data_IF_285477078113
#
_entry.id   IF_285477078113
#
_cell.length_a   1.000
_cell.length_b   1.000
_cell.length_c   1.000
_cell.angle_alpha   90.00
_cell.angle_beta   90.00
_cell.angle_gamma   90.00
#
_symmetry.space_group_name_H-M   'P 1'
#
loop_
_entity.id
_entity.type
_entity.pdbx_description
1 polymer ?
#
# COMPACT_ATOMS: atom_id res chain seq x y z
N UNK A 1 -4.35 3.03 -25.74
CA UNK A 1 -4.03 4.14 -25.05
C UNK A 1 -2.72 4.80 -24.12
N UNK A 2 -2.26 5.70 -24.57
CA UNK A 2 -1.16 6.07 -23.93
C UNK A 2 -1.60 7.04 -22.79
N UNK A 3 -1.30 6.79 -21.66
CA UNK A 3 -1.68 7.29 -20.56
C UNK A 3 -0.48 8.18 -19.61
N UNK A 4 0.28 9.07 -20.54
CA UNK A 4 1.30 9.63 -20.33
C UNK A 4 1.03 10.47 -19.69
N UNK A 5 1.41 10.76 -17.85
CA UNK A 5 1.38 11.83 -17.31
C UNK A 5 2.40 13.36 -17.38
N UNK A 6 3.93 13.15 -18.22
CA UNK A 6 3.99 13.78 -18.65
C UNK A 6 3.42 15.02 -19.20
N UNK A 7 2.44 14.97 -19.78
CA UNK A 7 1.59 15.60 -20.31
C UNK A 7 0.98 16.60 -19.46
N UNK A 8 0.84 16.35 -18.11
CA UNK A 8 0.54 17.05 -17.37
C UNK A 8 0.87 18.60 -16.51
N UNK A 9 0.31 19.19 -16.75
CA UNK A 9 0.48 20.32 -15.77
C UNK A 9 0.32 20.39 -14.37
N UNK A 10 1.45 19.59 -13.87
CA UNK A 10 1.78 19.92 -12.45
C UNK A 10 3.04 19.50 -12.02
N UNK A 11 3.40 19.76 -10.43
CA UNK A 11 4.59 19.63 -9.87
C UNK A 11 5.39 18.53 -10.41
N UNK A 12 4.94 17.44 -10.34
CA UNK A 12 5.67 16.16 -11.01
C UNK A 12 5.29 15.14 -11.58
N UNK A 13 5.26 15.44 -12.88
CA UNK A 13 4.13 14.77 -13.98
C UNK A 13 5.14 13.58 -14.45
N UNK A 14 5.28 12.60 -13.42
CA UNK A 14 5.98 11.42 -13.82
C UNK A 14 5.59 10.18 -12.44
N UNK A 15 5.87 8.95 -12.89
CA UNK A 15 5.65 8.10 -12.03
C UNK A 15 6.76 7.72 -11.13
N UNK A 16 7.37 7.71 -9.81
CA UNK A 16 9.10 7.32 -9.90
C UNK A 16 8.43 5.23 -9.23
N UNK A 17 9.27 4.90 -9.69
CA UNK A 17 9.17 3.34 -9.75
C UNK A 17 10.33 3.09 -8.64
N UNK A 18 10.48 2.54 -7.34
CA UNK A 18 10.80 2.26 -6.43
C UNK A 18 10.67 1.09 -5.84
N UNK A 19 11.94 0.50 -5.58
CA UNK A 19 11.88 -1.34 -4.64
C UNK A 19 11.18 -0.57 -3.30
N UNK A 20 10.46 -1.38 -2.47
CA UNK A 20 9.77 -0.86 -0.48
C UNK A 20 11.13 -1.40 -0.01
N UNK A 21 12.27 -2.16 -0.45
CA UNK A 21 13.65 -2.38 0.20
C UNK A 21 14.26 -0.75 0.26
N UNK A 22 14.66 -0.46 -1.37
CA UNK A 22 15.56 1.22 -0.98
C UNK A 22 14.89 1.93 0.02
N UNK A 23 13.33 2.13 -0.16
CA UNK A 23 12.34 3.37 0.44
C UNK A 23 12.81 3.14 1.99
N UNK A 24 12.96 2.33 2.52
CA UNK A 24 12.89 1.36 3.79
C UNK A 24 14.36 2.03 4.66
N UNK A 25 15.64 1.69 3.40
CA UNK A 25 16.65 1.89 3.87
C UNK A 25 17.14 3.20 3.86
N UNK A 26 16.91 4.43 2.88
CA UNK A 26 17.03 5.56 3.00
C UNK A 26 16.35 6.14 4.22
N UNK A 27 14.75 5.68 4.31
CA UNK A 27 14.54 6.73 5.76
C UNK A 27 14.39 5.86 6.81
N UNK A 28 15.26 4.74 7.16
CA UNK A 28 16.21 4.10 8.23
C UNK A 28 17.27 4.77 8.04
N UNK A 29 18.20 4.87 7.17
CA UNK A 29 19.26 5.73 7.18
C UNK A 29 19.62 6.99 8.05
N UNK A 30 18.53 7.66 7.00
CA UNK A 30 17.98 9.11 7.44
C UNK A 30 17.72 8.91 9.10
N UNK A 31 16.65 8.29 9.48
CA UNK A 31 16.03 8.29 11.06
C UNK A 31 17.27 7.78 11.88
N UNK A 32 18.03 7.08 11.62
CA UNK A 32 19.49 6.18 12.26
C UNK A 32 20.44 7.66 12.20
N UNK A 33 20.09 8.65 11.61
CA UNK A 33 21.16 9.69 11.85
C UNK A 33 20.89 11.01 13.17
N UNK A 34 19.99 10.64 13.72
CA UNK A 34 19.27 11.22 14.47
C UNK A 34 20.20 10.51 15.62
N UNK A 35 20.39 11.02 16.66
CA UNK A 35 21.23 10.49 18.12
C UNK A 35 19.92 10.00 18.95
N UNK A 36 18.61 10.40 18.92
CA UNK A 36 17.96 10.25 20.05
C UNK A 36 16.68 9.20 19.41
N UNK A 37 17.40 8.56 18.09
CA UNK A 37 16.33 7.50 17.35
C UNK A 37 17.33 5.83 17.82
N UNK A 38 16.02 5.16 18.21
CA UNK A 38 16.20 3.68 18.85
C UNK A 38 15.96 3.13 18.08
N UNK A 39 16.30 1.70 17.14
CA UNK A 39 15.89 1.07 17.11
C UNK A 39 15.70 -0.68 17.45
N UNK A 40 14.81 -1.15 17.76
CA UNK A 40 14.75 -2.58 18.06
C UNK A 40 14.13 -3.69 17.34
N UNK A 41 14.84 -4.41 16.98
CA UNK A 41 14.65 -5.72 16.47
C UNK A 41 15.88 -6.80 16.41
N UNK A 42 15.28 -7.85 16.17
CA UNK A 42 13.69 -8.53 16.29
C UNK A 42 13.18 -8.68 17.22
N UNK A 43 11.99 -8.02 17.69
CA UNK A 43 11.40 -7.86 18.61
C UNK A 43 10.05 -9.77 19.06
N UNK A 44 10.66 -10.43 19.84
CA UNK A 44 10.03 -11.58 20.23
C UNK A 44 7.98 -11.12 20.51
N UNK A 45 8.08 -9.98 21.51
CA UNK A 45 6.78 -9.47 22.47
C UNK A 45 6.88 -8.36 22.55
N UNK A 46 5.55 -7.64 22.20
CA UNK A 46 5.60 -6.59 22.91
C UNK A 46 4.82 -6.29 23.25
N UNK A 47 4.16 -6.25 25.16
CA UNK A 47 2.85 -6.09 25.58
C UNK A 47 3.21 -4.70 26.03
N UNK A 48 1.67 -4.12 26.05
CA UNK A 48 1.27 -2.97 27.10
C UNK A 48 0.91 -3.53 28.60
N UNK A 49 1.37 -2.42 29.28
CA UNK A 49 1.64 -2.84 30.75
C UNK A 49 0.35 -2.03 31.12
N UNK A 50 0.64 -0.96 30.79
CA UNK A 50 -0.07 -0.13 31.67
C UNK A 50 -0.25 1.41 30.80
N UNK A 51 -1.35 2.40 30.66
CA UNK A 51 -0.94 3.77 30.24
C UNK A 51 -1.75 4.54 31.96
N UNK A 52 -1.46 5.57 31.77
CA UNK A 52 -1.78 6.56 33.18
C UNK A 52 -1.96 7.75 32.02
N UNK A 53 -2.20 9.25 33.02
CA UNK A 53 -2.48 10.25 32.19
C UNK A 53 -1.40 11.13 31.42
N UNK A 54 -0.06 10.59 31.58
CA UNK A 54 1.30 11.16 31.33
C UNK A 54 1.83 10.50 30.54
N UNK A 55 1.40 9.21 30.19
CA UNK A 55 2.61 7.87 29.75
C UNK A 55 2.04 6.69 29.43
N UNK A 56 2.33 5.87 28.54
CA UNK A 56 2.35 4.34 28.40
C UNK A 56 3.51 3.32 28.25
N UNK A 57 3.02 2.72 29.32
CA UNK A 57 4.41 1.57 29.26
C UNK A 57 4.36 0.41 28.45
N UNK A 58 5.46 0.04 28.05
CA UNK A 58 5.79 -1.10 27.31
C UNK A 58 6.55 -2.39 27.71
N UNK A 59 6.72 -3.31 27.54
CA UNK A 59 7.67 -4.49 27.94
C UNK A 59 7.75 -4.94 26.85
N UNK A 60 9.07 -5.13 26.35
CA UNK A 60 9.47 -5.96 25.14
C UNK A 60 10.73 -6.62 25.57
N UNK A 61 10.24 -7.52 24.24
CA UNK A 61 11.87 -8.98 24.71
C UNK A 61 12.28 -9.16 23.39
N UNK A 62 13.27 -8.97 23.26
CA UNK A 62 14.16 -9.23 22.20
C UNK A 62 14.46 -10.54 21.88
N UNK A 63 14.77 -10.70 20.61
CA UNK A 63 15.12 -12.41 19.88
C UNK A 63 16.09 -12.94 20.81
N UNK A 64 17.26 -12.31 21.68
CA UNK A 64 18.43 -12.46 22.68
C UNK A 64 17.72 -12.86 23.76
N UNK A 65 16.57 -12.66 24.50
CA UNK A 65 15.61 -12.52 25.39
C UNK A 65 15.66 -11.54 26.63
N UNK A 66 16.53 -10.98 25.93
CA UNK A 66 16.80 -8.95 26.38
C UNK A 66 15.27 -8.30 27.05
N UNK A 67 15.32 -7.92 28.00
CA UNK A 67 13.19 -7.69 28.29
C UNK A 67 14.15 -6.32 28.91
N UNK A 68 12.86 -4.84 28.92
CA UNK A 68 13.53 -3.93 29.20
C UNK A 68 11.92 -3.20 29.36
N UNK A 69 11.13 -2.06 29.76
CA UNK A 69 10.24 -1.36 29.83
C UNK A 69 10.83 0.05 29.03
N UNK A 70 9.59 0.71 28.12
CA UNK A 70 10.03 1.53 27.49
C UNK A 70 8.34 2.22 27.42
N UNK A 71 8.78 3.51 28.08
CA UNK A 71 7.85 4.75 28.40
C UNK A 71 7.39 5.80 27.37
N UNK A 72 6.33 5.76 26.81
CA UNK A 72 6.27 7.17 25.84
C UNK A 72 4.70 7.84 25.78
N UNK A 73 4.92 9.35 25.52
CA UNK A 73 3.68 10.29 25.54
C UNK A 73 2.88 9.75 24.18
N UNK A 74 3.86 9.38 23.16
CA UNK A 74 2.73 9.11 21.68
C UNK A 74 3.43 7.91 21.65
N UNK A 75 2.11 6.98 21.20
CA UNK A 75 2.08 5.68 20.21
C UNK A 75 1.76 5.56 19.06
N UNK A 76 2.31 5.37 17.72
CA UNK A 76 1.99 5.10 16.85
C UNK A 76 1.93 3.49 16.40
N UNK A 77 0.68 3.32 16.07
CA UNK A 77 0.52 1.79 15.76
C UNK A 77 0.44 1.45 13.95
N UNK A 78 1.32 0.91 13.72
CA UNK A 78 1.88 0.92 12.25
C UNK A 78 2.12 -0.89 11.62
N UNK A 79 1.46 -1.60 12.25
CA UNK A 79 1.76 -3.12 12.55
C UNK A 79 0.72 -3.74 11.44
N UNK A 80 -0.04 -3.08 10.82
CA UNK A 80 -0.15 -3.95 9.47
C UNK A 80 -1.77 -4.25 9.75
N UNK A 81 -1.96 -4.98 8.65
CA UNK A 81 -3.29 -5.80 8.42
C UNK A 81 -3.45 -6.55 9.67
N UNK A 82 -2.99 -7.44 10.00
CA UNK A 82 -2.88 -8.32 11.91
C UNK A 82 -2.84 -7.42 12.87
N UNK A 83 -2.52 -5.86 12.94
CA UNK A 83 -2.48 -5.41 13.91
C UNK A 83 -2.73 -5.54 15.45
N UNK A 84 -1.79 -5.75 16.33
CA UNK A 84 -1.86 -6.17 17.50
C UNK A 84 -2.14 -4.88 18.72
N UNK A 85 -1.51 -3.74 17.87
CA UNK A 85 -1.70 -2.78 18.64
C UNK A 85 -3.27 -2.24 18.89
N UNK A 86 -3.76 -2.23 18.12
CA UNK A 86 -5.45 -1.95 17.38
C UNK A 86 -6.17 -3.14 18.29
N UNK A 87 -5.80 -4.15 18.85
CA UNK A 87 -6.37 -4.78 19.78
C UNK A 87 -5.98 -4.91 20.88
N UNK A 88 -5.01 -4.54 21.16
CA UNK A 88 -4.44 -4.19 22.79
C UNK A 88 -5.19 -2.91 23.18
N UNK A 89 -5.20 -1.69 22.55
CA UNK A 89 -6.22 -0.57 22.94
C UNK A 89 -7.77 -0.93 22.76
N UNK A 90 -8.24 -2.09 21.82
CA UNK A 90 -9.69 -2.06 22.02
C UNK A 90 -10.22 -1.16 20.99
N UNK A 91 -9.47 -1.28 19.85
CA UNK A 91 -9.97 -0.19 18.50
C UNK A 91 -10.77 -1.27 17.53
N UNK A 92 -11.83 -1.11 17.17
CA UNK A 92 -12.49 -2.12 16.33
C UNK A 92 -12.41 -1.84 15.33
N UNK A 93 -11.84 -2.93 14.36
CA UNK A 93 -11.53 -3.03 12.68
C UNK A 93 -13.12 -3.57 12.35
N UNK A 94 -12.97 -3.05 10.87
CA UNK A 94 -14.14 -3.75 9.62
C UNK A 94 -12.82 -4.85 9.02
N UNK A 95 -12.70 -5.81 8.25
CA UNK A 95 -12.46 -6.25 7.81
C UNK A 95 -12.66 -6.63 6.78
N UNK A 96 -12.47 -6.53 5.06
CA UNK A 96 -13.06 -7.54 4.09
C UNK A 96 -12.08 -8.02 3.49
N UNK A 97 -12.21 -9.67 3.07
CA UNK A 97 -11.14 -10.38 2.43
C UNK A 97 -11.57 -10.59 1.24
N UNK A 98 -10.63 -9.81 -0.22
CA UNK A 98 -10.96 -10.40 -1.23
C UNK A 98 -10.68 -11.68 -2.01
N UNK A 99 -11.95 -12.44 -3.27
CA UNK A 99 -11.93 -13.82 -3.34
C UNK A 99 -10.94 -14.25 -4.41
N UNK A 100 -10.43 -12.90 -5.14
CA UNK A 100 -8.81 -13.08 -5.72
C UNK A 100 -7.67 -12.66 -5.14
N UNK A 101 -6.87 -13.33 -4.95
CA UNK A 101 -5.42 -13.20 -4.77
C UNK A 101 -4.87 -12.10 -5.92
N UNK A 102 -3.58 -11.72 -5.50
CA UNK A 102 -2.53 -11.29 -6.20
C UNK A 102 -1.47 -12.15 -6.29
N UNK A 103 -1.18 -12.31 -6.94
CA UNK A 103 0.06 -12.87 -7.83
C UNK A 103 1.02 -11.54 -8.41
N UNK A 104 2.45 -11.34 -7.97
CA UNK A 104 3.25 -10.70 -8.30
C UNK A 104 4.41 -11.64 -8.49
N UNK A 105 5.34 -11.45 -9.81
CA UNK A 105 6.16 -12.09 -10.45
C UNK A 105 7.16 -10.84 -10.38
N UNK A 106 8.63 -11.77 -10.23
CA UNK A 106 9.47 -10.53 -10.63
C UNK A 106 10.81 -11.00 -11.69
N UNK A 107 11.04 -10.14 -12.42
CA UNK A 107 11.79 -10.65 -13.73
C UNK A 107 12.63 -9.83 -13.57
N UNK A 108 14.46 -10.01 -13.63
CA UNK A 108 15.63 -9.62 -13.83
C UNK A 108 15.88 -8.84 -15.34
N UNK A 109 15.65 -9.94 -15.89
CA UNK A 109 15.99 -9.47 -17.72
C UNK A 109 15.32 -9.10 -18.27
N UNK A 110 13.94 -8.84 -18.54
CA UNK A 110 12.63 -8.33 -19.28
C UNK A 110 13.09 -6.83 -19.28
N UNK A 111 13.34 -6.28 -20.22
CA UNK A 111 13.34 -4.96 -20.39
C UNK A 111 12.18 -4.46 -21.42
N UNK A 112 11.52 -3.35 -20.42
CA UNK A 112 10.82 -2.83 -21.36
C UNK A 112 11.17 -2.21 -22.78
N UNK A 113 10.71 -1.65 -23.31
CA UNK A 113 11.26 -0.83 -24.29
C UNK A 113 11.69 0.82 -24.28
N UNK A 114 12.34 0.86 -24.96
CA UNK A 114 12.96 2.38 -24.50
C UNK A 114 12.92 3.34 -23.50
N UNK A 115 11.52 2.75 -23.54
CA UNK A 115 10.37 4.13 -22.36
C UNK A 115 9.81 2.98 -21.40
N UNK A 116 10.87 3.16 -20.00
CA UNK A 116 10.66 2.53 -19.03
C UNK A 116 9.01 2.50 -18.03
N UNK A 117 8.06 2.07 -18.83
CA UNK A 117 6.65 2.50 -19.03
C UNK A 117 6.13 1.74 -18.49
N UNK A 118 4.96 1.72 -17.51
CA UNK A 118 3.95 0.39 -16.86
C UNK A 118 3.19 0.30 -18.24
N UNK A 119 2.91 -1.11 -18.09
CA UNK A 119 2.01 -1.39 -19.16
C UNK A 119 1.08 -2.71 -18.59
N UNK A 120 -0.20 -2.02 -19.44
CA UNK A 120 -1.48 -3.06 -18.90
C UNK A 120 -1.95 -3.56 -19.90
N UNK A 121 -2.38 -5.46 -19.54
CA UNK A 121 -3.05 -5.68 -20.69
C UNK A 121 -3.94 -6.74 -19.81
N UNK A 122 -4.94 -6.85 -21.17
CA UNK A 122 -6.14 -7.34 -21.11
C UNK A 122 -6.58 -8.58 -21.56
N UNK A 123 -6.24 -9.62 -20.63
CA UNK A 123 -6.63 -10.82 -21.09
C UNK A 123 -8.23 -11.32 -20.47
N UNK A 124 -8.39 -13.10 -21.02
CA UNK A 124 -9.57 -13.12 -20.11
C UNK A 124 -9.34 -13.30 -18.43
N UNK A 125 -8.46 -13.63 -18.29
CA UNK A 125 -8.23 -13.98 -16.60
C UNK A 125 -8.00 -12.49 -15.79
N UNK A 126 -8.40 -11.67 -16.23
CA UNK A 126 -8.55 -10.70 -16.00
C UNK A 126 -7.32 -9.39 -16.57
N UNK A 127 -6.97 -8.04 -15.89
CA UNK A 127 -5.82 -7.70 -15.92
C UNK A 127 -4.52 -7.86 -15.12
N UNK A 128 -3.64 -7.89 -16.47
CA UNK A 128 -1.91 -8.05 -16.22
C UNK A 128 -1.53 -6.79 -16.42
N UNK A 129 -0.88 -6.56 -15.32
CA UNK A 129 0.14 -5.48 -15.24
C UNK A 129 1.60 -5.71 -14.98
N UNK A 130 2.40 -5.10 -15.94
CA UNK A 130 3.64 -4.87 -15.64
C UNK A 130 4.62 -3.76 -15.50
N UNK A 131 5.28 -3.27 -14.46
CA UNK A 131 5.91 -2.24 -13.87
C UNK A 131 7.10 -2.80 -13.84
N UNK A 132 7.82 -1.37 -14.52
CA UNK A 132 9.28 -1.57 -14.41
C UNK A 132 10.21 -1.43 -12.80
N UNK A 133 11.56 -1.93 -13.14
CA UNK A 133 11.92 -2.07 -11.55
C UNK A 133 13.52 -1.16 -11.89
N UNK A 134 13.48 -0.46 -10.49
CA UNK A 134 14.49 0.72 -10.89
C UNK A 134 16.04 -0.32 -11.38
N UNK A 135 16.37 -0.98 -10.78
CA UNK A 135 17.65 -1.72 -11.46
C UNK A 135 17.41 -2.66 -12.38
N UNK A 136 16.05 -2.67 -13.36
CA UNK A 136 16.13 -3.50 -14.27
C UNK A 136 15.40 -4.56 -14.03
N UNK A 137 14.39 -5.06 -15.20
CA UNK A 137 13.62 -5.78 -15.38
C UNK A 137 12.66 -5.28 -14.94
N UNK A 138 11.41 -6.66 -14.54
CA UNK A 138 9.87 -5.82 -14.23
C UNK A 138 9.29 -6.38 -12.91
N UNK A 139 8.12 -5.87 -12.23
CA UNK A 139 7.32 -6.79 -11.89
C UNK A 139 5.74 -7.01 -12.34
N UNK A 140 5.21 -8.16 -11.98
CA UNK A 140 4.05 -8.63 -13.22
C UNK A 140 3.13 -9.00 -12.31
N UNK A 141 2.18 -8.43 -11.98
CA UNK A 141 0.90 -8.37 -11.33
C UNK A 141 -0.23 -9.07 -12.05
N UNK A 142 -1.19 -10.13 -11.52
CA UNK A 142 -2.45 -10.19 -11.99
C UNK A 142 -3.15 -11.04 -11.08
N UNK A 143 -4.38 -10.99 -11.03
CA UNK A 143 -5.26 -11.82 -9.92
C UNK A 143 -5.78 -13.28 -10.52
N UNK A 144 -5.55 -14.11 -8.97
CA UNK A 144 -5.85 -15.58 -9.46
C UNK A 144 -6.66 -15.68 -8.57
N UNK A 145 -7.72 -16.68 -8.74
CA UNK A 145 -8.42 -17.39 -7.84
C UNK A 145 -7.98 -17.59 -6.39
N UNK A 146 -8.56 -17.71 -5.41
CA UNK A 146 -8.49 -18.24 -4.23
C UNK A 146 -7.82 -19.69 -4.19
N UNK A 147 -8.60 -20.21 -4.79
CA UNK A 147 -8.35 -21.85 -4.90
C UNK A 147 -7.17 -22.20 -5.44
N UNK A 148 -6.79 -21.39 -6.89
CA UNK A 148 -5.63 -21.32 -7.53
C UNK A 148 -4.59 -21.48 -7.01
N UNK A 149 -4.39 -20.35 -5.28
CA UNK A 149 -3.56 -20.11 -4.87
C UNK A 149 -2.30 -21.52 -4.26
N UNK A 150 -2.82 -22.55 -3.45
CA UNK A 150 -2.33 -23.37 -3.21
C UNK A 150 -1.65 -23.86 -4.56
N UNK A 151 -1.80 -24.41 -5.75
CA UNK A 151 -0.95 -24.78 -7.12
C UNK A 151 -0.13 -23.86 -7.30
N UNK A 152 -0.55 -22.50 -7.10
CA UNK A 152 0.62 -21.42 -7.90
C UNK A 152 1.81 -20.82 -6.96
N UNK A 153 1.73 -21.82 -5.95
CA UNK A 153 2.52 -21.87 -4.89
C UNK A 153 3.37 -22.66 -5.31
N UNK A 154 3.14 -23.82 -5.86
CA UNK A 154 4.22 -25.05 -5.97
C UNK A 154 5.01 -24.51 -7.07
N UNK A 155 4.16 -23.71 -8.23
CA UNK A 155 4.66 -22.97 -9.64
C UNK A 155 6.93 -23.38 -9.43
N UNK A 156 7.11 -23.69 -10.20
CA UNK A 156 9.02 -22.93 -11.02
C UNK A 156 8.75 -21.71 -11.07
N UNK A 157 9.86 -21.05 -11.41
CA UNK A 157 10.12 -19.99 -12.20
C UNK A 157 9.87 -19.78 -13.51
N UNK A 158 10.23 -21.17 -14.50
CA UNK A 158 9.93 -21.30 -15.66
C UNK A 158 8.55 -21.58 -15.97
N UNK A 159 7.73 -22.69 -14.99
CA UNK A 159 6.42 -22.77 -15.05
C UNK A 159 5.48 -21.32 -14.91
N UNK A 160 5.88 -19.84 -14.33
CA UNK A 160 5.41 -18.71 -14.10
C UNK A 160 5.53 -17.85 -15.41
N UNK A 161 6.96 -18.37 -16.28
CA UNK A 161 6.83 -17.74 -17.15
C UNK A 161 6.25 -18.16 -18.10
N UNK A 162 6.57 -19.42 -18.24
CA UNK A 162 4.84 -20.05 -19.13
C UNK A 162 3.63 -19.70 -18.67
N UNK A 163 3.39 -19.61 -17.94
CA UNK A 163 1.67 -19.03 -17.32
C UNK A 163 1.44 -17.61 -18.09
N UNK A 164 2.67 -16.50 -18.02
CA UNK A 164 2.40 -15.62 -18.40
C UNK A 164 2.76 -15.47 -19.74
N UNK A 165 3.28 -16.19 -20.65
CA UNK A 165 3.30 -16.20 -22.23
C UNK A 165 2.33 -16.40 -22.61
N UNK A 166 1.60 -17.45 -21.76
CA UNK A 166 0.42 -18.04 -22.57
C UNK A 166 -0.66 -16.92 -22.37
N UNK A 167 -0.77 -16.06 -21.24
CA UNK A 167 -1.79 -14.85 -21.34
C UNK A 167 -1.15 -13.77 -21.77
N UNK A 168 0.04 -13.73 -22.28
CA UNK A 168 0.44 -12.12 -22.63
C UNK A 168 1.48 -12.67 -23.64
N UNK A 169 1.03 -12.97 -24.95
CA UNK A 169 1.67 -13.75 -25.92
C UNK A 169 3.13 -13.25 -25.93
N UNK A 170 2.86 -11.36 -25.79
CA UNK A 170 3.91 -10.64 -26.09
C UNK A 170 5.51 -10.59 -24.72
N UNK A 171 5.01 -11.13 -23.81
CA UNK A 171 5.97 -11.60 -22.97
C UNK A 171 6.33 -13.34 -22.68
N UNK A 172 6.35 -13.19 -24.12
CA UNK A 172 6.95 -14.67 -24.25
C UNK A 172 8.37 -15.49 -23.94
N UNK A 173 9.32 -14.37 -23.42
CA UNK A 173 10.51 -14.03 -23.41
C UNK A 173 10.87 -13.79 -21.97
N UNK A 174 9.73 -13.88 -20.83
CA UNK A 174 10.14 -13.56 -19.66
C UNK A 174 11.08 -14.27 -18.93
N UNK A 175 11.49 -14.22 -18.13
CA UNK A 175 11.87 -14.71 -17.24
C UNK A 175 12.08 -14.82 -15.63
N UNK A 176 11.13 -15.54 -15.07
CA UNK A 176 10.88 -14.99 -13.44
C UNK A 176 11.79 -15.61 -12.51
N UNK A 177 12.13 -14.81 -11.66
CA UNK A 177 13.08 -15.41 -10.85
C UNK A 177 12.35 -16.03 -9.31
N UNK A 178 11.49 -14.95 -8.63
CA UNK A 178 10.66 -15.21 -7.41
C UNK A 178 9.04 -15.09 -7.99
N UNK A 179 8.24 -15.45 -7.16
CA UNK A 179 6.67 -14.85 -7.15
C UNK A 179 6.52 -14.66 -5.83
N UNK A 180 5.50 -13.62 -5.44
CA UNK A 180 5.19 -13.79 -4.08
C UNK A 180 3.05 -14.14 -4.37
N UNK A 181 2.54 -14.53 -3.41
CA UNK A 181 1.12 -14.60 -3.91
C UNK A 181 0.08 -13.94 -2.33
N UNK A 182 -0.48 -12.66 -2.23
CA UNK A 182 -0.96 -12.22 -1.26
C UNK A 182 -2.34 -12.07 -1.76
N UNK A 183 -3.48 -12.47 -0.41
CA UNK A 183 -4.94 -12.47 -0.36
C UNK A 183 -5.01 -10.45 0.33
N UNK A 184 -5.63 -10.37 -1.01
CA UNK A 184 -5.49 -8.91 -0.83
C UNK A 184 -7.25 -8.67 0.66
N UNK A 185 -7.27 -7.68 1.43
CA UNK A 185 -7.58 -7.71 2.73
C UNK A 185 -8.07 -5.85 2.92
N UNK A 186 -8.89 -5.65 2.56
CA UNK A 186 -9.18 -4.05 3.34
C UNK A 186 -9.34 -4.22 4.58
N UNK A 187 -8.88 -2.70 5.42
CA UNK A 187 -8.90 -2.66 6.95
C UNK A 187 -9.53 -1.59 6.86
N UNK A 188 -10.74 -1.04 8.11
CA UNK A 188 -11.26 0.00 8.42
C UNK A 188 -11.13 0.01 9.72
N UNK A 189 -10.76 1.02 10.11
CA UNK A 189 -10.54 0.98 11.57
C UNK A 189 -11.93 2.01 11.70
N UNK A 190 -12.80 1.85 13.37
CA UNK A 190 -13.77 2.49 13.45
C UNK A 190 -13.20 3.94 14.12
N UNK A 191 -11.79 3.43 14.56
CA UNK A 191 -11.52 5.06 15.17
C UNK A 191 -9.70 5.02 14.85
N UNK A 192 -9.77 6.03 14.75
CA UNK A 192 -7.85 6.25 14.82
C UNK A 192 -6.91 6.45 15.41
N UNK A 193 -7.70 7.06 16.58
CA UNK A 193 -7.05 7.84 17.65
C UNK A 193 -7.52 7.21 18.96
N UNK A 194 -7.10 6.93 20.14
CA UNK A 194 -7.30 6.41 21.25
C UNK A 194 -6.56 7.01 22.46
N UNK A 195 -6.75 7.87 22.92
CA UNK A 195 -5.78 8.68 24.44
C UNK A 195 -4.64 8.84 23.24
N UNK A 196 -3.21 8.83 23.75
CA UNK A 196 -2.32 8.67 23.07
C UNK A 196 -1.61 7.98 21.92
N UNK A 197 -2.60 7.26 21.40
CA UNK A 197 -2.88 6.45 20.46
C UNK A 197 -2.88 6.88 19.09
N UNK A 198 -1.63 7.08 18.10
CA UNK A 198 -2.78 6.69 16.85
C UNK A 198 -2.58 5.61 16.07
N UNK A 199 -3.38 4.95 15.12
CA UNK A 199 -3.45 4.22 14.09
C UNK A 199 -2.76 4.52 12.63
N UNK A 200 -1.63 4.09 11.86
CA UNK A 200 -1.43 4.25 10.68
C UNK A 200 -1.43 3.71 9.63
N UNK A 201 -1.45 3.38 8.33
CA UNK A 201 -1.48 2.55 7.43
C UNK A 201 -1.98 1.20 7.18
N UNK A 202 -2.10 -0.27 6.87
CA UNK A 202 -2.82 -1.06 7.04
C UNK A 202 -3.42 -1.39 8.47
N UNK A 203 -2.64 -0.92 9.29
CA UNK A 203 -3.35 -0.68 10.63
C UNK A 203 -4.49 0.11 10.88
N UNK A 204 -4.56 1.03 10.06
CA UNK A 204 -5.74 1.34 9.81
C UNK A 204 -6.58 2.15 9.19
N UNK A 205 -6.17 1.77 7.55
CA UNK A 205 -7.00 2.20 6.85
C UNK A 205 -6.14 0.97 5.75
N UNK A 206 -6.14 -0.08 5.74
CA UNK A 206 -5.68 -1.43 4.25
C UNK A 206 -6.65 -0.77 3.20
N UNK A 207 -5.56 -1.09 2.20
CA UNK A 207 -6.74 -0.90 0.74
C UNK A 207 -6.32 -1.97 -0.36
N UNK A 208 -7.09 -2.00 -1.06
CA UNK A 208 -6.63 -3.00 -2.17
C UNK A 208 -5.26 -2.87 -2.76
N UNK A 209 -4.49 -3.56 -3.10
CA UNK A 209 -3.67 -3.35 -3.86
C UNK A 209 -3.38 -2.96 -5.10
N UNK A 210 -4.52 -3.20 -6.04
CA UNK A 210 -4.90 -3.11 -7.95
C UNK A 210 -4.13 -1.42 -7.94
N UNK A 211 -4.38 -0.56 -7.28
CA UNK A 211 -4.13 0.88 -7.30
C UNK A 211 -2.65 1.51 -6.84
N UNK A 212 -1.73 0.45 -6.19
CA UNK A 212 -0.75 0.89 -5.75
C UNK A 212 -0.19 1.90 -4.67
N UNK A 213 -1.68 2.26 -4.22
CA UNK A 213 -2.09 3.71 -3.18
C UNK A 213 -1.56 3.52 -1.81
N UNK A 214 -1.52 1.94 -1.05
CA UNK A 214 -1.69 2.14 -0.23
C UNK A 214 -0.22 3.00 0.66
N UNK A 215 0.95 2.41 0.41
CA UNK A 215 1.84 3.19 1.45
C UNK A 215 1.87 4.74 0.62
N UNK A 216 1.59 4.93 -0.48
CA UNK A 216 1.21 6.74 -0.88
C UNK A 216 0.55 7.62 0.26
N UNK A 217 -0.77 6.79 0.57
CA UNK A 217 -1.50 7.36 1.27
C UNK A 217 -1.17 6.99 2.72
N UNK A 218 -0.48 6.28 3.28
CA UNK A 218 0.14 6.11 4.72
C UNK A 218 0.95 7.63 4.95
N UNK A 219 2.31 7.73 3.61
CA UNK A 219 2.75 8.82 3.68
C UNK A 219 2.26 10.27 3.58
N UNK A 220 1.14 10.56 3.42
CA UNK A 220 0.69 11.53 3.05
C UNK A 220 -0.47 11.61 4.38
N UNK A 221 -1.03 10.89 5.31
CA UNK A 221 -1.49 10.60 6.55
C UNK A 221 -0.48 11.04 7.63
N UNK A 222 0.69 10.28 7.51
CA UNK A 222 1.84 10.65 8.47
C UNK A 222 2.15 12.26 8.10
N UNK A 223 2.26 12.43 6.91
CA UNK A 223 2.65 14.32 6.61
C UNK A 223 1.52 15.18 7.33
N UNK A 224 -0.24 15.08 6.99
CA UNK A 224 -0.75 15.45 7.88
C UNK A 224 -1.10 15.67 9.77
N UNK A 225 -0.75 14.10 9.85
CA UNK A 225 -0.35 14.12 11.27
C UNK A 225 0.74 15.29 11.83
N UNK A 226 1.91 15.13 11.13
CA UNK A 226 3.29 15.63 12.00
C UNK A 226 2.55 17.44 11.70
N UNK A 227 1.21 17.67 10.80
CA UNK A 227 0.87 19.27 11.47
C UNK A 227 0.38 19.41 12.40
N UNK A 228 -0.42 18.63 12.89
CA UNK A 228 -1.13 18.43 13.94
C UNK A 228 -0.37 18.50 15.16
N UNK A 229 0.89 17.48 15.45
CA UNK A 229 1.39 17.33 16.44
C UNK A 229 2.46 18.26 17.21
N UNK A 230 1.97 18.61 18.48
CA UNK A 230 3.02 19.61 19.29
C UNK A 230 4.50 19.39 18.57
N UNK A 231 5.26 20.78 19.02
CA UNK A 231 6.73 20.53 18.85
C UNK A 231 6.90 19.61 19.49
N UNK A 232 8.69 19.36 19.90
CA UNK A 232 8.81 18.46 20.65
C UNK A 232 9.37 18.69 22.23
N UNK A 233 10.06 20.40 22.01
CA UNK A 233 9.93 20.97 23.38
C UNK A 233 8.99 21.07 24.37
N UNK A 234 7.44 20.78 22.94
CA UNK A 234 6.20 21.29 24.45
C UNK A 234 5.29 20.20 24.33
N UNK A 235 6.06 18.94 24.04
CA UNK A 235 5.02 17.23 23.74
C UNK A 235 4.25 17.28 25.23
N UNK A 236 3.42 17.36 25.48
CA UNK A 236 2.32 17.54 26.56
C UNK A 236 1.34 16.52 26.01
N UNK A 237 1.41 15.54 27.38
CA UNK A 237 0.16 14.15 26.75
C UNK A 237 -1.36 14.88 26.35
N UNK A 238 -1.58 16.22 26.82
CA UNK A 238 -3.48 16.22 26.47
C UNK A 238 -2.43 17.66 25.24
N UNK A 239 -2.13 18.26 24.74
CA UNK A 239 -1.52 18.56 23.77
C UNK A 239 -1.17 17.37 22.73
N UNK A 240 -0.98 15.67 22.48
CA UNK A 240 -1.01 15.31 22.10
C UNK A 240 -2.32 14.89 21.83
N UNK A 241 -3.04 14.44 22.58
CA UNK A 241 -4.61 13.96 22.66
C UNK A 241 -5.26 15.06 21.60
N UNK A 242 -5.11 16.35 22.07
CA UNK A 242 -5.95 17.41 21.23
C UNK A 242 -5.10 16.95 19.86
N UNK A 243 -4.25 16.69 19.45
CA UNK A 243 -3.71 17.15 18.07
C UNK A 243 -3.73 16.02 17.40
N UNK A 244 -4.14 14.51 17.90
CA UNK A 244 -4.54 13.53 17.06
C UNK A 244 -5.86 13.53 16.79
N UNK A 245 -7.13 14.19 17.71
CA UNK A 245 -8.37 13.97 17.46
C UNK A 245 -8.47 15.33 16.46
N UNK A 246 -7.69 16.13 16.21
CA UNK A 246 -8.15 17.03 14.97
C UNK A 246 -7.16 16.16 14.18
N UNK A 247 -6.42 15.63 13.91
CA UNK A 247 -5.65 15.14 12.69
C UNK A 247 -6.47 13.79 11.99
N UNK A 248 -7.42 13.03 13.18
CA UNK A 248 -8.07 11.78 12.64
C UNK A 248 -9.47 12.59 11.67
N UNK A 249 -9.99 13.94 12.62
CA UNK A 249 -11.36 14.53 12.05
C UNK A 249 -10.95 14.85 10.52
N UNK A 250 -10.03 15.73 10.55
CA UNK A 250 -9.33 16.31 9.05
C UNK A 250 -9.01 15.19 8.37
N UNK A 251 -8.56 14.53 8.59
CA UNK A 251 -7.58 13.48 7.42
C UNK A 251 -9.21 12.09 7.23
N UNK A 252 -9.88 11.81 8.38
CA UNK A 252 -10.07 10.56 8.10
C UNK A 252 -11.33 10.73 6.53
N UNK A 253 -12.78 12.19 6.38
CA UNK A 253 -13.16 11.85 5.80
C UNK A 253 -12.75 11.36 4.22
N UNK A 254 -11.67 12.13 4.01
CA UNK A 254 -10.60 11.85 2.58
C UNK A 254 -10.87 10.44 2.30
N UNK A 255 -9.58 10.12 3.24
CA UNK A 255 -9.29 8.40 3.10
C UNK A 255 -10.79 7.86 3.03
N UNK A 256 -11.57 8.12 4.19
CA UNK A 256 -13.08 6.85 3.88
C UNK A 256 -13.33 7.10 2.26
N UNK A 257 -13.55 7.91 2.19
CA UNK A 257 -13.63 7.68 0.36
C UNK A 257 -12.87 7.55 0.03
N UNK A 258 -11.80 7.09 0.45
CA UNK A 258 -10.33 6.74 -1.07
C UNK A 258 -10.67 5.03 -0.95
N UNK A 259 -10.98 4.88 0.26
CA UNK A 259 -11.17 3.41 0.80
C UNK A 259 -12.67 2.78 0.10
N UNK A 260 -13.61 3.61 0.40
CA UNK A 260 -14.85 3.23 -0.73
C UNK A 260 -14.60 2.91 -2.07
N UNK A 261 -13.65 3.90 -2.78
CA UNK A 261 -13.64 3.90 -4.09
C UNK A 261 -12.62 3.06 -4.53
N UNK A 262 -11.33 2.62 -3.22
CA UNK A 262 -10.43 1.67 -3.35
C UNK A 262 -11.62 0.41 -3.66
N UNK A 263 -12.11 -0.32 -2.48
CA UNK A 263 -12.87 -1.35 -2.03
C UNK A 263 -13.67 -1.52 -3.42
N UNK A 264 -14.47 -0.76 -3.90
CA UNK A 264 -14.99 -0.95 -5.60
C UNK A 264 -14.06 -1.33 -6.39
N UNK A 265 -13.18 -0.65 -7.09
CA UNK A 265 -11.88 -1.29 -7.89
C UNK A 265 -11.79 -2.84 -6.95
N UNK A 266 -11.62 -2.87 -6.08
CA UNK A 266 -11.46 -4.72 -5.72
C UNK A 266 -12.18 -5.68 -5.91
N UNK A 267 -13.76 -5.35 -5.43
CA UNK A 267 -14.91 -6.13 -6.01
C UNK A 267 -14.94 -6.32 -7.64
N UNK A 268 -14.56 -5.41 -8.23
CA UNK A 268 -14.82 -5.64 -9.70
C UNK A 268 -13.12 -6.31 -10.51
N UNK A 269 -12.03 -6.26 -9.51
CA UNK A 269 -11.21 -7.81 -10.00
C UNK A 269 -11.97 -8.66 -10.01
N UNK A 270 -12.52 -9.22 -8.47
CA UNK A 270 -13.20 -10.08 -7.52
C UNK A 270 -14.16 -10.89 -9.07
N UNK A 271 -15.07 -9.98 -9.72
CA UNK A 271 -15.66 -10.42 -10.60
C UNK A 271 -15.50 -10.27 -11.69
N UNK A 272 -14.39 -9.82 -12.17
CA UNK A 272 -13.93 -9.84 -13.39
C UNK A 272 -14.16 -11.13 -14.70
N UNK A 273 -15.18 -10.76 -15.40
CA UNK A 273 -15.57 -12.02 -16.51
C UNK A 273 -15.32 -10.87 -17.96
N UNK A 274 -16.26 -11.99 -18.55
CA UNK A 274 -15.60 -11.44 -20.14
C UNK A 274 -16.80 -10.06 -20.43
N UNK A 275 -17.86 -9.55 -20.11
CA UNK A 275 -18.18 -8.37 -20.01
C UNK A 275 -17.63 -7.38 -19.25
N UNK A 276 -17.08 -7.26 -18.36
CA UNK A 276 -16.32 -6.42 -17.52
C UNK A 276 -14.85 -6.46 -18.54
N UNK A 277 -14.35 -7.34 -19.25
CA UNK A 277 -13.50 -6.95 -20.16
C UNK A 277 -13.86 -6.19 -21.59
N UNK A 278 -14.99 -6.29 -22.00
CA UNK A 278 -15.22 -5.45 -22.97
C UNK A 278 -15.87 -3.84 -22.70
N UNK A 279 -15.96 -3.86 -21.20
CA UNK A 279 -16.24 -2.37 -20.76
C UNK A 279 -14.78 -1.99 -20.33
N UNK A 280 -13.85 -2.16 -20.30
CA UNK A 280 -12.64 -1.99 -20.08
C UNK A 280 -11.87 -1.59 -21.81
N UNK A 281 -12.22 -2.59 -22.68
CA UNK A 281 -12.22 -1.71 -23.85
C UNK A 281 -12.81 -0.77 -24.45
N UNK A 282 -13.91 -0.85 -24.16
CA UNK A 282 -14.79 0.00 -24.21
C UNK A 282 -14.53 1.48 -23.73
N UNK A 283 -14.19 1.77 -22.37
CA UNK A 283 -13.52 2.60 -21.76
C UNK A 283 -12.10 3.33 -22.38
N UNK A 284 -11.15 2.28 -22.63
CA UNK A 284 -9.84 2.87 -23.65
C UNK A 284 -10.61 3.39 -24.77
N UNK A 285 -11.26 2.92 -25.42
CA UNK A 285 -11.28 3.73 -26.94
C UNK A 285 -12.49 4.63 -26.76
N UNK A 286 -12.92 5.23 -25.53
CA UNK A 286 -13.84 6.69 -25.82
C UNK A 286 -13.00 7.80 -24.81
N UNK A 287 -11.54 6.82 -24.35
CA UNK A 287 -10.73 7.84 -23.51
C UNK A 287 -9.51 8.08 -24.93
N UNK A 288 -9.21 7.35 -25.57
CA UNK A 288 -8.62 7.76 -27.24
C UNK A 288 -9.65 8.65 -27.91
N UNK A 289 -10.97 8.82 -28.05
CA UNK A 289 -11.73 9.85 -28.77
C UNK A 289 -11.74 11.37 -27.98
N UNK A 290 -11.87 11.36 -26.50
CA UNK A 290 -12.29 12.16 -25.96
C UNK A 290 -10.77 12.83 -25.06
N UNK A 291 -10.40 13.81 -25.27
CA UNK A 291 -9.14 14.25 -24.67
C UNK A 291 -9.18 14.88 -23.40
N UNK A 292 -10.66 15.33 -22.77
CA UNK A 292 -10.67 15.72 -21.68
C UNK A 292 -10.98 14.88 -20.63
N UNK A 293 -11.58 13.45 -20.78
CA UNK A 293 -11.61 12.52 -20.46
C UNK A 293 -10.44 11.69 -20.25
N UNK A 294 -9.51 11.49 -21.33
CA UNK A 294 -8.25 11.56 -21.20
C UNK A 294 -7.49 12.13 -20.28
N UNK A 295 -7.76 13.48 -20.15
CA UNK A 295 -7.08 14.35 -19.23
C UNK A 295 -7.17 13.83 -17.66
N UNK A 296 -8.42 13.76 -17.58
CA UNK A 296 -8.99 13.19 -16.03
C UNK A 296 -8.21 12.00 -15.46
N UNK A 297 -8.43 10.96 -16.76
CA UNK A 297 -7.95 9.96 -16.45
C UNK A 297 -6.52 9.69 -16.16
N UNK A 298 -5.42 10.79 -16.30
CA UNK A 298 -4.36 10.61 -16.03
C UNK A 298 -4.24 11.92 -14.62
N UNK A 299 -4.64 12.79 -14.67
CA UNK A 299 -4.78 13.54 -13.33
C UNK A 299 -5.11 12.52 -12.53
N UNK A 300 -6.07 11.31 -12.19
CA UNK A 300 -6.62 10.33 -11.18
C UNK A 300 -5.62 9.32 -11.31
N UNK A 301 -4.69 9.27 -12.05
CA UNK A 301 -3.47 8.19 -12.30
C UNK A 301 -2.66 8.62 -11.62
N UNK A 302 -1.87 10.33 -11.38
CA UNK A 302 -0.96 10.70 -10.82
C UNK A 302 -1.52 10.73 -9.10
N UNK A 303 -2.91 10.79 -8.96
CA UNK A 303 -2.97 10.86 -7.86
C UNK A 303 -3.83 12.09 -7.45
N UNK A 304 -3.87 13.06 -8.42
CA UNK A 304 -4.26 14.50 -8.42
C UNK A 304 -5.93 14.74 -9.19
N UNK A 305 -6.49 13.80 -9.00
CA UNK A 305 -7.87 13.67 -9.60
C UNK A 305 -8.75 13.46 -8.12
N UNK A 306 -8.16 13.08 -7.29
CA UNK A 306 -8.73 12.19 -5.69
C UNK A 306 -10.01 13.43 -5.08
N UNK A 307 -9.75 14.80 -5.47
CA UNK A 307 -10.56 15.81 -4.95
C UNK A 307 -11.77 16.40 -6.02
N UNK A 308 -12.20 15.40 -6.85
CA UNK A 308 -13.53 15.80 -7.29
C UNK A 308 -14.44 14.41 -8.01
#
# INVERSE_FOLDING_TARGET
MDANVSKLNIPHPYFLYLNHENISEVLLSSASSDKDFHMYRPILQCTHIESNEDRSIFKLVLKDKTEFEISTKLIVGADGIASNISKTFGIERESFRYERALAVLFSKDYQLDEVNNLKTFLTDRGIVTMIPRANGGCKVGLTIGREEVKEWKKLTPEQYGEVISGLVPSLKDITVENAGIYPPTMIKANQWTKNNLVLIGDACHGLHPGRSQGMNTTIKCIDQLMEFLPKPDSFEIDEIKQALSAYETQARPEIEDLLKKNHQIGLSMDNFDHQSKVNEINKYIELEKNNEAAHDYRMNSAGYGMNS
#
